data_IF_085747911658
#
_entry.id   IF_085747911658
#
_cell.length_a   1.000
_cell.length_b   1.000
_cell.length_c   1.000
_cell.angle_alpha   90.00
_cell.angle_beta   90.00
_cell.angle_gamma   90.00
#
_symmetry.space_group_name_H-M   'P 1'
#
loop_
_entity.id
_entity.type
_entity.pdbx_description
1 polymer ?
#
# COMPACT_ATOMS: atom_id res chain seq x y z
N UNK A 1 24.70 -30.27 21.52
CA UNK A 1 23.82 -30.52 20.93
C UNK A 1 23.56 -28.84 20.41
N UNK A 2 23.99 -29.56 19.04
CA UNK A 2 24.07 -27.97 17.97
C UNK A 2 22.92 -27.62 17.45
N UNK A 3 22.38 -25.77 17.85
CA UNK A 3 21.68 -25.65 17.63
C UNK A 3 21.50 -25.98 15.80
N UNK A 4 20.87 -26.86 15.60
CA UNK A 4 20.25 -27.10 13.81
C UNK A 4 19.95 -25.58 13.81
N UNK A 5 20.20 -24.58 12.32
CA UNK A 5 19.97 -23.52 12.38
C UNK A 5 18.18 -23.43 11.75
N UNK A 6 17.15 -23.26 13.05
CA UNK A 6 15.57 -23.32 12.70
C UNK A 6 15.63 -22.47 11.94
N UNK A 7 15.53 -23.00 10.59
CA UNK A 7 15.31 -21.80 9.15
C UNK A 7 13.98 -21.93 9.46
N UNK A 8 13.67 -20.25 10.04
CA UNK A 8 12.18 -19.37 9.43
C UNK A 8 11.88 -19.43 8.06
N UNK A 9 10.90 -20.32 8.07
CA UNK A 9 10.50 -20.38 6.76
C UNK A 9 9.17 -19.08 6.63
N UNK A 10 9.14 -18.73 5.47
CA UNK A 10 7.78 -17.94 4.98
C UNK A 10 7.07 -18.25 3.97
N UNK A 11 6.08 -18.26 4.72
CA UNK A 11 4.33 -18.63 3.57
C UNK A 11 3.87 -16.95 3.44
N UNK A 12 3.31 -16.76 1.75
CA UNK A 12 2.48 -15.91 1.85
C UNK A 12 1.57 -16.25 0.99
N UNK A 13 0.20 -15.58 1.43
CA UNK A 13 -1.21 -15.96 0.56
C UNK A 13 -1.84 -15.00 0.28
N UNK A 14 -2.43 -14.56 -0.64
CA UNK A 14 -3.22 -13.63 -1.41
C UNK A 14 -4.80 -13.56 -0.88
N UNK A 15 -5.17 -12.55 0.04
CA UNK A 15 -6.52 -12.22 -0.11
C UNK A 15 -7.06 -11.21 -1.04
N UNK A 16 -7.68 -11.40 -1.87
CA UNK A 16 -8.47 -10.58 -3.20
C UNK A 16 -9.75 -9.73 -2.18
N UNK A 17 -9.68 -8.83 -2.60
CA UNK A 17 -11.21 -8.32 -1.96
C UNK A 17 -11.69 -7.94 -0.49
N UNK A 18 -10.32 -7.68 0.10
CA UNK A 18 -10.32 -8.22 1.88
C UNK A 18 -11.51 -7.16 2.50
N UNK A 19 -11.42 -6.20 1.63
CA UNK A 19 -12.58 -5.57 3.22
C UNK A 19 -13.86 -5.77 2.32
N UNK A 20 -14.63 -6.47 1.30
CA UNK A 20 -15.69 -7.13 1.10
C UNK A 20 -16.03 -8.41 1.65
N UNK A 21 -15.25 -9.32 1.98
CA UNK A 21 -15.11 -10.58 2.54
C UNK A 21 -16.17 -10.26 3.88
N UNK A 22 -17.23 -11.32 4.29
CA UNK A 22 -18.04 -11.72 5.20
C UNK A 22 -17.59 -12.47 6.06
N UNK A 23 -17.07 -13.99 5.61
CA UNK A 23 -16.82 -15.47 5.99
C UNK A 23 -15.42 -15.19 6.34
N UNK A 24 -15.09 -16.33 7.34
CA UNK A 24 -13.82 -16.89 7.37
C UNK A 24 -12.91 -17.40 5.96
N UNK A 25 -11.78 -16.98 5.84
CA UNK A 25 -11.02 -17.06 4.82
C UNK A 25 -10.00 -18.30 5.46
N UNK A 26 -9.43 -19.44 5.00
CA UNK A 26 -8.63 -20.26 5.13
C UNK A 26 -7.10 -19.95 3.65
N UNK A 27 -6.13 -20.04 4.42
CA UNK A 27 -5.43 -20.24 3.27
C UNK A 27 -5.03 -21.45 2.67
N UNK A 28 -3.95 -22.04 1.41
CA UNK A 28 -3.71 -22.63 1.51
C UNK A 28 -3.08 -23.48 3.04
N UNK A 29 -2.82 -25.18 2.65
CA UNK A 29 -2.12 -25.48 3.54
C UNK A 29 -0.46 -25.76 3.81
N UNK A 30 0.39 -25.24 4.38
CA UNK A 30 1.95 -25.18 4.66
C UNK A 30 2.52 -25.93 5.78
N UNK A 31 3.59 -26.95 4.77
CA UNK A 31 4.23 -27.41 5.59
C UNK A 31 5.49 -27.37 6.49
N UNK A 32 5.77 -27.47 7.44
CA UNK A 32 6.76 -27.34 8.23
C UNK A 32 6.98 -27.87 9.56
N UNK A 33 7.85 -28.12 10.11
CA UNK A 33 8.01 -29.03 11.51
C UNK A 33 7.43 -30.20 11.93
N UNK A 34 7.03 -30.67 9.96
CA UNK A 34 6.51 -31.70 10.40
C UNK A 34 4.84 -32.16 10.41
N UNK A 35 4.48 -30.93 10.45
CA UNK A 35 3.16 -30.93 10.77
C UNK A 35 2.58 -29.73 9.32
N UNK A 36 1.56 -29.82 8.95
CA UNK A 36 0.56 -28.95 8.05
C UNK A 36 -0.12 -28.02 8.90
N UNK A 37 -0.23 -26.98 8.53
CA UNK A 37 -0.39 -25.42 8.62
C UNK A 37 -1.12 -24.65 7.76
N UNK A 38 -2.18 -23.84 8.73
CA UNK A 38 -2.65 -22.80 7.88
C UNK A 38 -3.17 -22.03 8.42
N UNK A 39 -3.68 -20.56 7.65
CA UNK A 39 -3.96 -19.17 8.24
C UNK A 39 -5.39 -19.08 8.16
N UNK A 40 -6.20 -19.05 9.69
CA UNK A 40 -7.86 -18.37 9.36
C UNK A 40 -7.31 -16.89 10.08
N UNK A 41 -8.37 -16.22 8.43
CA UNK A 41 -8.92 -15.04 8.06
C UNK A 41 -9.75 -14.67 8.42
N UNK A 42 -10.24 -13.63 9.85
CA UNK A 42 -11.54 -13.27 10.03
C UNK A 42 -11.90 -11.64 9.13
N UNK A 43 -12.28 -11.68 8.09
CA UNK A 43 -11.93 -10.10 8.04
C UNK A 43 -12.85 -9.15 8.31
N UNK A 44 -14.20 -9.59 8.89
CA UNK A 44 -15.04 -9.19 10.20
C UNK A 44 -14.35 -9.36 11.73
N UNK A 45 -13.85 -9.87 11.74
CA UNK A 45 -13.63 -10.34 13.45
C UNK A 45 -13.78 -11.62 13.94
N UNK A 46 -13.67 -12.43 14.97
CA UNK A 46 -14.41 -13.27 15.53
C UNK A 46 -14.50 -13.28 16.92
N UNK A 47 -15.22 -12.66 17.46
CA UNK A 47 -16.07 -12.16 18.76
C UNK A 47 -16.06 -10.31 18.69
N UNK A 48 -15.08 -10.06 18.33
CA UNK A 48 -15.26 -8.46 17.74
C UNK A 48 -15.20 -7.78 16.40
N UNK A 49 -16.43 -7.36 16.24
CA UNK A 49 -16.59 -7.13 14.49
C UNK A 49 -15.66 -6.30 14.00
N UNK A 50 -14.97 -5.14 15.02
CA UNK A 50 -14.17 -3.88 14.82
C UNK A 50 -12.78 -4.35 14.28
N UNK A 51 -12.16 -5.51 14.52
CA UNK A 51 -11.33 -6.16 14.05
C UNK A 51 -10.88 -6.91 13.15
N UNK A 52 -9.95 -7.27 12.03
CA UNK A 52 -9.73 -8.55 11.61
C UNK A 52 -8.80 -9.62 12.85
N UNK A 53 -9.16 -10.82 12.55
CA UNK A 53 -8.95 -11.55 13.56
C UNK A 53 -7.63 -12.98 12.70
N UNK A 54 -6.75 -12.97 13.49
CA UNK A 54 -5.74 -13.82 12.71
C UNK A 54 -5.02 -14.90 13.42
N UNK A 55 -5.38 -15.89 12.90
CA UNK A 55 -5.44 -17.59 13.37
C UNK A 55 -4.25 -18.18 12.77
N UNK A 56 -3.09 -18.68 13.25
CA UNK A 56 -2.50 -20.13 12.94
C UNK A 56 -3.49 -21.45 13.21
N UNK A 57 -2.96 -22.19 12.50
CA UNK A 57 -3.99 -23.86 12.44
C UNK A 57 -3.24 -24.82 12.39
N UNK A 58 -3.04 -25.81 13.04
CA UNK A 58 -2.38 -27.00 12.93
C UNK A 58 -3.62 -27.52 11.86
N UNK A 59 -3.20 -28.09 10.78
CA UNK A 59 -4.41 -29.24 9.84
C UNK A 59 -4.32 -30.48 10.07
N UNK A 60 -5.28 -31.19 10.04
CA UNK A 60 -5.57 -32.61 9.86
C UNK A 60 -5.72 -32.65 11.46
N UNK A 61 -5.51 -32.15 12.25
CA UNK A 61 -5.10 -33.06 13.73
C UNK A 61 -5.29 -33.81 13.95
N UNK A 62 -6.71 -34.37 13.78
CA UNK A 62 -6.50 -36.00 14.07
C UNK A 62 -6.29 -37.10 13.14
N UNK A 63 -5.20 -36.65 11.98
CA UNK A 63 -3.93 -37.88 11.72
C UNK A 63 -2.56 -37.25 12.28
N UNK A 64 -2.71 -36.66 13.79
CA UNK A 64 -1.30 -36.84 13.90
C UNK A 64 -1.55 -37.92 15.28
N UNK A 65 -0.46 -38.60 15.53
CA UNK A 65 -0.60 -38.84 16.18
C UNK A 65 -1.00 -38.61 17.74
N UNK A 66 -1.51 -39.75 18.11
CA UNK A 66 -2.02 -39.63 20.01
C UNK A 66 -0.75 -38.85 20.97
N UNK A 67 -1.38 -37.61 21.28
CA UNK A 67 -0.08 -36.99 22.05
C UNK A 67 0.67 -36.42 21.48
N UNK A 68 0.70 -35.68 20.39
CA UNK A 68 1.25 -35.15 19.49
C UNK A 68 1.39 -33.71 20.28
N UNK A 69 1.98 -33.12 20.29
CA UNK A 69 2.49 -31.54 20.93
C UNK A 69 3.94 -31.08 19.69
N UNK A 70 3.59 -29.72 19.80
CA UNK A 70 4.80 -28.57 18.58
C UNK A 70 4.90 -27.57 19.49
N UNK A 71 5.71 -26.99 19.17
CA UNK A 71 6.03 -25.55 19.64
C UNK A 71 6.53 -24.74 18.45
N UNK A 72 6.29 -23.67 18.38
CA UNK A 72 6.44 -22.85 17.42
C UNK A 72 6.21 -21.00 17.91
N UNK A 73 7.42 -20.90 17.06
CA UNK A 73 7.36 -18.65 17.05
C UNK A 73 6.89 -18.64 15.54
N UNK A 74 6.10 -17.74 15.95
CA UNK A 74 5.12 -17.22 14.26
C UNK A 74 4.87 -15.33 14.41
N UNK A 75 4.99 -15.16 13.23
CA UNK A 75 4.24 -13.44 13.58
C UNK A 75 3.93 -13.56 11.92
N UNK A 76 2.40 -12.85 11.80
CA UNK A 76 2.08 -11.97 10.89
C UNK A 76 2.48 -11.06 10.46
N UNK A 77 2.98 -10.99 8.98
CA UNK A 77 2.71 -9.52 8.21
C UNK A 77 1.88 -9.18 7.04
N UNK A 78 1.18 -8.00 7.99
CA UNK A 78 0.00 -7.71 6.66
C UNK A 78 0.99 -6.82 5.71
N UNK A 79 0.22 -6.97 4.45
CA UNK A 79 1.47 -6.30 3.58
C UNK A 79 0.53 -5.66 2.24
N UNK A 80 0.23 -4.09 1.65
CA UNK A 80 -0.18 -3.29 0.45
C UNK A 80 -0.01 -4.28 -0.46
N UNK A 81 -0.90 -4.82 -1.53
CA UNK A 81 0.29 -4.31 -2.83
C UNK A 81 1.18 -4.82 -3.10
N UNK A 82 1.38 -3.57 -3.29
CA UNK A 82 2.90 -2.96 -3.41
C UNK A 82 4.00 -3.66 -2.86
N UNK A 83 3.59 -4.51 -1.47
CA UNK A 83 4.35 -5.61 -1.00
C UNK A 83 4.90 -5.05 0.50
N UNK A 84 4.51 -3.75 0.94
CA UNK A 84 4.81 -2.74 1.78
C UNK A 84 4.24 -3.60 3.13
N UNK A 85 4.63 -3.89 4.38
CA UNK A 85 4.51 -3.94 5.55
C UNK A 85 3.17 -2.84 6.23
N UNK A 86 2.25 -3.47 6.66
CA UNK A 86 0.88 -2.06 7.22
C UNK A 86 0.87 -2.34 8.31
N UNK A 87 1.04 -3.50 8.71
CA UNK A 87 1.20 -4.26 10.27
C UNK A 87 2.26 -5.18 10.57
N UNK A 88 2.75 -5.31 11.65
CA UNK A 88 3.85 -6.78 12.41
C UNK A 88 2.74 -7.31 13.61
N UNK A 89 2.54 -8.47 13.44
CA UNK A 89 2.27 -9.04 14.62
C UNK A 89 3.10 -10.54 14.93
N UNK A 90 3.85 -10.18 16.22
CA UNK A 90 4.73 -11.21 16.61
C UNK A 90 4.22 -11.44 18.00
N UNK A 91 4.32 -12.69 17.47
CA UNK A 91 4.34 -13.90 18.99
C UNK A 91 5.38 -13.85 19.76
N UNK A 92 5.39 -13.48 20.47
CA UNK A 92 6.30 -12.82 21.91
C UNK A 92 7.05 -14.17 22.35
N UNK A 93 6.17 -15.02 22.64
CA UNK A 93 6.48 -16.43 23.53
C UNK A 93 6.27 -17.67 22.00
N UNK A 94 6.94 -18.74 22.64
CA UNK A 94 6.94 -19.83 21.90
C UNK A 94 5.16 -20.63 22.40
N UNK A 95 4.69 -20.85 21.18
CA UNK A 95 3.44 -20.97 21.26
C UNK A 95 3.36 -22.65 21.12
N UNK A 96 2.64 -23.63 22.46
CA UNK A 96 2.55 -25.11 22.44
C UNK A 96 0.85 -25.35 21.62
N UNK A 97 1.25 -25.99 20.68
CA UNK A 97 0.13 -26.51 19.65
C UNK A 97 -0.20 -28.43 20.06
N UNK A 98 -1.07 -28.60 20.16
CA UNK A 98 -1.73 -30.05 20.34
C UNK A 98 -3.28 -29.80 19.85
N UNK A 99 -3.73 -31.65 20.37
CA UNK A 99 -4.92 -31.87 20.02
C UNK A 99 -6.08 -30.64 20.55
N UNK A 100 -5.97 -30.20 21.97
CA UNK A 100 -6.72 -29.38 22.52
C UNK A 100 -6.35 -28.02 22.30
N UNK A 101 -5.40 -28.09 21.76
CA UNK A 101 -4.84 -25.56 21.51
C UNK A 101 -4.15 -25.93 20.02
N UNK A 102 -5.16 -26.42 18.83
CA UNK A 102 -4.33 -26.50 17.30
C UNK A 102 -4.80 -25.41 16.97
N UNK A 103 -4.77 -23.85 17.92
CA UNK A 103 -5.08 -22.63 16.72
C UNK A 103 -4.62 -22.21 17.91
N UNK A 104 -3.70 -20.62 17.41
CA UNK A 104 -3.40 -19.50 18.11
C UNK A 104 -3.44 -18.39 17.01
N UNK A 105 -3.70 -17.24 17.88
CA UNK A 105 -3.61 -15.91 17.44
C UNK A 105 -3.79 -14.62 17.64
N UNK A 106 -4.90 -13.63 17.24
CA UNK A 106 -4.90 -12.39 17.81
C UNK A 106 -6.49 -12.06 17.34
N UNK A 107 -7.61 -12.41 18.62
CA UNK A 107 -8.68 -11.79 17.84
C UNK A 107 -8.58 -10.26 17.98
N UNK A 108 -7.93 -9.44 18.22
CA UNK A 108 -7.81 -7.88 17.67
C UNK A 108 -6.61 -7.97 16.97
N UNK A 109 -6.60 -8.42 15.85
CA UNK A 109 -5.05 -8.56 14.84
C UNK A 109 -4.96 -7.05 14.46
N UNK A 110 -5.93 -6.21 13.62
CA UNK A 110 -5.47 -5.14 13.40
C UNK A 110 -6.97 -4.20 13.11
N UNK A 111 -7.36 -3.43 13.71
CA UNK A 111 -8.86 -2.45 14.10
C UNK A 111 -8.93 -1.99 12.22
N UNK A 112 -10.31 -2.45 11.70
CA UNK A 112 -10.88 -2.11 10.50
C UNK A 112 -10.70 -0.78 10.12
N UNK A 113 -11.18 0.23 10.74
CA UNK A 113 -10.67 1.49 10.69
C UNK A 113 -9.68 1.96 10.13
N UNK A 114 -8.50 0.99 10.78
CA UNK A 114 -7.29 1.64 10.47
C UNK A 114 -7.27 1.21 8.61
N UNK A 115 -7.42 -0.06 8.56
CA UNK A 115 -7.81 -0.68 7.20
C UNK A 115 -8.03 0.45 6.52
N UNK A 116 -9.30 0.66 6.82
CA UNK A 116 -9.86 2.02 5.56
C UNK A 116 -9.54 3.23 5.51
N UNK A 117 -8.89 3.47 6.78
CA UNK A 117 -8.37 5.24 6.93
C UNK A 117 -7.15 4.62 5.74
N UNK A 118 -6.46 3.74 5.94
CA UNK A 118 -4.76 3.22 4.92
C UNK A 118 -5.35 3.14 3.16
N UNK A 119 -6.75 3.01 3.34
CA UNK A 119 -7.12 2.13 1.94
C UNK A 119 -7.82 3.46 1.42
N UNK A 120 -8.97 4.10 2.19
CA UNK A 120 -10.07 5.34 1.26
C UNK A 120 -9.38 6.78 2.27
N UNK A 121 -8.57 6.46 3.06
CA UNK A 121 -8.86 7.65 3.97
C UNK A 121 -7.66 8.93 2.81
N UNK A 122 -7.01 8.64 2.34
CA UNK A 122 -6.53 9.19 1.32
C UNK A 122 -7.38 9.93 0.10
N UNK A 123 -8.22 9.54 -0.45
CA UNK A 123 -9.84 10.04 -0.95
C UNK A 123 -10.50 10.59 -0.35
N UNK A 124 -10.85 10.25 1.33
CA UNK A 124 -11.23 11.20 1.89
C UNK A 124 -11.09 12.88 1.91
N UNK A 125 -9.65 12.68 2.33
CA UNK A 125 -8.74 13.97 2.52
C UNK A 125 -8.74 14.90 1.22
N UNK A 126 -8.38 14.34 0.13
CA UNK A 126 -8.47 14.59 -1.48
C UNK A 126 -9.72 14.41 -2.17
N UNK A 127 -10.95 14.45 -2.29
CA UNK A 127 -11.99 13.91 -2.63
C UNK A 127 -11.82 14.50 -3.96
N UNK A 128 -11.35 15.35 -4.64
CA UNK A 128 -11.25 15.51 -5.85
C UNK A 128 -9.84 15.29 -6.65
N UNK A 129 -9.15 14.28 -6.33
CA UNK A 129 -8.10 13.94 -6.37
C UNK A 129 -7.21 13.77 -7.77
N UNK A 130 -8.84 12.70 -8.37
CA UNK A 130 -9.29 12.15 -9.55
C UNK A 130 -10.36 12.51 -10.43
N UNK A 131 -10.44 13.83 -10.10
CA UNK A 131 -11.99 14.19 -10.71
C UNK A 131 -11.89 14.33 -12.45
N UNK A 132 -10.66 14.61 -13.06
CA UNK A 132 -10.09 14.77 -14.30
C UNK A 132 -9.62 13.58 -14.67
N UNK A 133 -9.48 12.22 -14.35
CA UNK A 133 -8.61 11.68 -14.53
C UNK A 133 -9.23 10.74 -15.89
N UNK A 134 -8.40 10.68 -16.73
CA UNK A 134 -9.27 10.17 -18.44
C UNK A 134 -8.86 8.62 -18.40
N UNK A 135 -8.15 8.03 -18.01
CA UNK A 135 -7.69 6.31 -18.23
C UNK A 135 -8.83 5.74 -18.15
N UNK A 136 -10.01 4.82 -18.41
CA UNK A 136 -10.90 4.07 -18.49
C UNK A 136 -10.34 2.73 -18.44
N UNK A 137 -9.56 2.07 -18.49
CA UNK A 137 -8.88 0.57 -18.53
C UNK A 137 -8.41 0.27 -17.18
N UNK A 138 -9.26 -0.30 -16.23
CA UNK A 138 -8.41 -1.43 -14.97
C UNK A 138 -7.48 -1.42 -14.59
N UNK A 139 -6.44 -2.07 -15.54
CA UNK A 139 -5.34 -1.98 -15.40
C UNK A 139 -4.45 -0.91 -14.86
N UNK A 140 -4.62 -0.15 -15.95
CA UNK A 140 -3.56 1.27 -16.59
C UNK A 140 -4.48 2.33 -14.94
N UNK A 141 -5.42 1.95 -14.53
CA UNK A 141 -6.41 2.84 -12.96
C UNK A 141 -5.04 2.36 -12.08
N UNK A 142 -5.41 1.23 -11.90
CA UNK A 142 -4.37 0.29 -11.10
C UNK A 142 -2.77 0.92 -10.73
N UNK A 143 -2.21 0.82 -12.62
CA UNK A 143 -0.65 0.87 -12.33
C UNK A 143 -0.78 2.81 -11.68
N UNK A 144 -1.15 3.98 -12.14
CA UNK A 144 -1.55 5.05 -11.73
C UNK A 144 -1.47 4.73 -10.30
N UNK A 145 -2.57 3.95 -9.70
CA UNK A 145 -2.62 4.44 -8.27
C UNK A 145 -1.26 4.12 -7.75
N UNK A 146 -1.01 2.78 -8.31
CA UNK A 146 0.25 2.15 -7.15
C UNK A 146 1.50 3.44 -7.02
N UNK A 147 1.95 3.98 -8.23
CA UNK A 147 2.74 5.08 -8.67
C UNK A 147 2.45 6.24 -7.86
N UNK A 148 0.95 6.88 -7.66
CA UNK A 148 0.74 7.78 -6.86
C UNK A 148 0.54 7.10 -5.43
N UNK A 149 0.77 6.29 -4.91
CA UNK A 149 0.44 5.65 -3.22
C UNK A 149 2.32 5.64 -2.94
N UNK A 150 3.20 4.52 -4.52
CA UNK A 150 4.61 4.64 -4.08
C UNK A 150 5.01 5.82 -3.73
N UNK A 151 4.46 7.05 -4.19
CA UNK A 151 5.15 8.79 -4.09
C UNK A 151 4.83 8.70 -2.81
N UNK A 152 3.38 9.10 -2.18
CA UNK A 152 3.14 9.45 -0.96
C UNK A 152 3.65 9.00 0.20
N UNK A 153 3.91 7.66 0.07
CA UNK A 153 4.49 6.68 0.88
C UNK A 153 5.99 6.90 1.09
N UNK A 154 6.46 7.51 -0.03
CA UNK A 154 8.10 7.21 -0.21
C UNK A 154 8.11 8.67 0.67
N UNK A 155 7.35 10.24 0.98
CA UNK A 155 7.13 11.09 0.89
C UNK A 155 6.93 11.39 2.34
N UNK A 156 5.86 10.47 2.83
CA UNK A 156 5.96 10.23 4.83
C UNK A 156 6.72 9.86 5.48
N UNK A 157 8.27 8.85 4.31
CA UNK A 157 9.22 9.19 5.07
C UNK A 157 10.16 10.05 6.16
N UNK A 158 10.93 9.95 6.47
CA UNK A 158 11.73 10.74 7.01
C UNK A 158 12.56 11.72 5.89
N UNK A 159 12.86 13.03 5.61
CA UNK A 159 13.45 13.23 4.71
C UNK A 159 15.09 12.83 3.98
N UNK A 160 15.89 12.42 5.48
CA UNK A 160 17.14 12.21 5.11
C UNK A 160 17.22 10.64 4.42
N UNK A 161 15.81 9.68 4.69
CA UNK A 161 15.78 8.23 4.06
C UNK A 161 15.74 8.08 2.41
N UNK A 162 15.06 9.38 1.64
CA UNK A 162 15.03 9.45 0.50
C UNK A 162 16.29 9.71 -0.30
N UNK A 163 16.52 8.59 -1.47
CA UNK A 163 17.86 9.21 -1.94
C UNK A 163 17.36 9.98 -2.60
N UNK A 164 18.59 11.33 -3.59
CA UNK A 164 17.94 11.87 -5.11
C UNK A 164 17.68 11.30 -5.94
N UNK A 165 17.85 10.04 -6.65
CA UNK A 165 17.01 9.51 -7.23
C UNK A 165 15.42 9.08 -7.13
N UNK A 166 15.14 8.41 -5.88
CA UNK A 166 13.49 8.55 -5.49
C UNK A 166 12.96 9.66 -5.50
N UNK A 167 13.71 10.85 -5.45
CA UNK A 167 12.67 12.02 -5.27
C UNK A 167 12.83 12.73 -6.77
N UNK A 168 14.15 12.41 -7.98
CA UNK A 168 14.01 12.63 -9.22
C UNK A 168 12.73 11.86 -9.90
N UNK A 169 13.13 10.80 -9.75
CA UNK A 169 11.65 9.77 -10.10
C UNK A 169 10.59 10.34 -9.50
N UNK A 170 9.61 10.67 -8.63
CA UNK A 170 8.86 10.92 -7.76
C UNK A 170 8.65 12.50 -8.59
N UNK A 171 9.53 13.17 -8.54
CA UNK A 171 8.81 14.56 -9.70
C UNK A 171 8.43 13.90 -10.79
N UNK A 172 9.28 13.05 -11.85
CA UNK A 172 8.69 12.71 -12.95
C UNK A 172 7.29 12.19 -12.96
N UNK A 173 7.06 11.41 -12.13
CA UNK A 173 5.62 10.65 -12.20
C UNK A 173 4.96 11.38 -11.63
N UNK A 174 4.97 12.50 -10.57
CA UNK A 174 3.79 13.48 -10.24
C UNK A 174 3.80 14.28 -11.57
N UNK A 175 4.30 14.12 -12.55
CA UNK A 175 4.08 14.75 -13.77
C UNK A 175 3.30 14.07 -14.10
N UNK A 176 3.45 12.93 -14.39
CA UNK A 176 2.76 12.29 -15.59
C UNK A 176 1.68 12.23 -14.86
N UNK A 177 1.29 11.71 -13.23
CA UNK A 177 0.40 12.01 -12.95
C UNK A 177 -0.89 13.03 -13.05
N UNK A 178 -0.13 14.28 -13.17
CA UNK A 178 -1.22 15.38 -13.49
C UNK A 178 -1.98 15.32 -14.64
N UNK A 179 -0.40 14.70 -15.67
CA UNK A 179 -1.26 14.87 -17.56
C UNK A 179 -2.19 14.05 -17.51
N UNK A 180 -2.37 12.77 -17.02
CA UNK A 180 -3.04 11.71 -16.64
C UNK A 180 -4.84 12.29 -16.09
N UNK A 181 -4.80 13.06 -15.64
CA UNK A 181 -6.17 14.26 -14.68
C UNK A 181 -5.55 14.14 -13.44
N UNK A 182 -4.76 14.09 -12.31
CA UNK A 182 -4.85 13.77 -11.00
C UNK A 182 -4.68 15.46 -10.98
N UNK A 183 -5.78 15.83 -9.24
CA UNK A 183 -4.88 16.81 -8.89
C UNK A 183 -4.00 16.74 -8.02
N UNK A 184 -2.44 16.74 -7.63
CA UNK A 184 -1.72 16.53 -6.97
C UNK A 184 -1.16 17.53 -6.41
N UNK A 185 -1.91 19.12 -6.16
CA UNK A 185 -0.97 20.13 -6.04
C UNK A 185 -0.38 19.85 -4.17
N UNK A 186 -1.47 19.45 -3.20
CA UNK A 186 -0.98 19.48 -2.18
C UNK A 186 0.62 18.15 -1.61
N UNK A 187 0.49 16.95 -2.92
CA UNK A 187 1.96 16.32 -2.95
C UNK A 187 2.60 16.99 -3.54
N UNK A 188 2.94 17.53 -4.92
CA UNK A 188 4.20 18.47 -5.33
C UNK A 188 4.60 19.51 -4.02
N UNK A 189 3.61 20.14 -3.19
CA UNK A 189 4.42 21.25 -2.48
C UNK A 189 4.37 20.04 -1.02
N UNK A 190 4.41 19.25 -0.57
CA UNK A 190 5.48 18.11 -0.05
C UNK A 190 6.50 17.93 -0.38
N UNK A 191 6.76 16.87 -1.48
CA UNK A 191 7.70 17.03 -2.43
C UNK A 191 8.76 18.12 -1.93
N UNK A 192 8.45 19.41 -2.51
CA UNK A 192 9.25 20.72 -2.62
C UNK A 192 9.74 20.75 -0.74
N UNK A 193 8.97 20.54 -0.04
CA UNK A 193 9.24 20.67 1.27
C UNK A 193 10.47 19.50 1.79
N UNK A 194 10.17 18.70 0.98
CA UNK A 194 10.84 17.37 1.88
C UNK A 194 12.53 17.73 1.07
N UNK A 195 12.31 18.30 -0.05
CA UNK A 195 13.76 18.89 -1.06
C UNK A 195 14.30 20.22 0.02
N UNK A 196 13.17 21.06 -0.17
CA UNK A 196 13.93 22.11 1.05
C UNK A 196 15.08 21.67 2.39
N UNK A 197 13.92 20.36 3.13
CA UNK A 197 14.71 20.22 4.84
C UNK A 197 16.10 19.40 4.48
N UNK A 198 16.44 18.42 2.90
CA UNK A 198 17.33 18.38 2.75
C UNK A 198 18.76 18.83 2.27
N UNK A 199 17.97 19.85 1.67
CA UNK A 199 19.10 21.27 1.45
C UNK A 199 19.61 21.78 2.49
N UNK A 200 18.60 21.83 3.54
CA UNK A 200 19.08 22.68 4.84
C UNK A 200 20.00 21.74 5.73
N UNK A 201 20.15 20.65 5.38
CA UNK A 201 20.84 19.61 6.28
C UNK A 201 22.50 19.12 5.43
N UNK A 202 22.62 18.87 4.24
CA UNK A 202 23.49 18.88 3.87
C UNK A 202 24.57 20.33 3.15
N UNK A 203 25.76 19.97 2.75
CA UNK A 203 26.76 20.82 2.41
C UNK A 203 26.28 20.88 0.91
N UNK A 204 25.13 22.02 0.68
CA UNK A 204 25.04 22.21 -0.26
C UNK A 204 25.26 22.27 -1.61
N UNK A 205 26.41 22.12 -2.29
CA UNK A 205 26.63 22.40 -3.60
C UNK A 205 26.42 21.60 -5.00
N UNK A 206 25.98 20.02 -4.65
CA UNK A 206 26.09 18.91 -5.25
C UNK A 206 24.40 18.62 -5.80
N UNK A 207 23.63 19.27 -4.79
CA UNK A 207 21.90 19.27 -5.48
C UNK A 207 21.84 20.53 -6.13
N UNK A 208 22.30 21.37 -5.84
CA UNK A 208 22.14 22.96 -6.12
C UNK A 208 22.15 23.12 -7.84
N UNK A 209 23.25 22.15 -8.37
CA UNK A 209 23.62 21.84 -9.82
C UNK A 209 22.43 21.32 -11.08
N UNK A 210 21.96 20.27 -10.01
CA UNK A 210 21.14 19.32 -10.74
C UNK A 210 19.37 19.64 -10.96
N UNK A 211 19.17 20.56 -9.83
CA UNK A 211 18.03 21.51 -9.57
C UNK A 211 18.04 22.29 -10.26
N UNK A 212 19.02 23.11 -10.70
CA UNK A 212 19.09 24.15 -11.03
C UNK A 212 19.08 23.46 -12.97
N UNK A 213 20.05 22.44 -13.23
CA UNK A 213 19.71 21.90 -14.54
C UNK A 213 18.24 21.36 -14.36
N UNK A 214 17.36 21.10 -14.53
CA UNK A 214 16.04 20.36 -14.30
C UNK A 214 15.25 21.36 -14.07
N UNK A 215 15.44 22.57 -13.58
CA UNK A 215 14.07 23.85 -14.20
C UNK A 215 14.61 24.24 -15.19
N UNK A 216 15.78 24.77 -15.82
CA UNK A 216 16.34 25.03 -16.46
C UNK A 216 15.80 24.34 -18.21
N UNK A 217 15.75 22.66 -18.07
CA UNK A 217 15.22 21.69 -19.05
C UNK A 217 13.69 22.01 -18.82
N UNK A 218 13.01 22.23 -17.60
CA UNK A 218 12.00 22.17 -17.82
C UNK A 218 11.18 23.25 -18.14
N UNK A 219 12.25 24.54 -18.10
CA UNK A 219 11.26 26.01 -18.84
C UNK A 219 11.92 25.90 -20.33
N UNK A 220 13.03 25.24 -20.88
CA UNK A 220 13.34 25.04 -22.30
C UNK A 220 12.42 24.53 -22.94
N UNK A 221 11.95 23.20 -22.54
CA UNK A 221 10.91 22.12 -22.90
C UNK A 221 9.29 22.96 -23.20
N UNK A 222 9.34 24.00 -22.59
CA UNK A 222 8.35 24.92 -22.27
C UNK A 222 7.71 25.64 -23.22
N UNK A 223 9.21 26.30 -23.37
CA UNK A 223 9.89 27.41 -24.49
C UNK A 223 9.55 26.83 -25.93
N UNK A 224 10.28 25.36 -26.08
CA UNK A 224 10.03 24.63 -27.76
C UNK A 224 9.02 24.60 -27.94
N UNK A 225 7.91 24.18 -27.28
CA UNK A 225 6.70 23.91 -27.51
C UNK A 225 5.83 24.96 -28.03
N UNK A 226 6.53 26.23 -28.01
CA UNK A 226 5.39 27.66 -27.86
C UNK A 226 5.86 28.44 -29.25
N UNK A 227 6.78 27.73 -30.21
CA UNK A 227 7.67 28.55 -31.04
C UNK A 227 7.30 28.52 -32.74
N UNK A 228 5.77 28.22 -33.08
CA UNK A 228 4.75 27.91 -34.19
C UNK A 228 3.84 28.72 -34.04
N UNK A 229 3.42 29.65 -34.31
CA UNK A 229 2.41 30.39 -34.65
C UNK A 229 2.06 31.36 -33.56
N UNK A 230 2.69 32.50 -33.54
CA UNK A 230 2.29 33.84 -32.82
C UNK A 230 1.41 34.72 -33.59
N UNK A 231 -0.08 34.10 -33.52
CA UNK A 231 -1.17 34.63 -33.75
C UNK A 231 -2.60 34.23 -32.95
N UNK A 232 -2.19 33.28 -32.04
CA UNK A 232 -3.64 32.49 -31.63
C UNK A 232 -3.32 32.83 -29.67
N UNK A 233 -2.67 33.95 -29.74
CA UNK A 233 -2.69 33.72 -28.07
C UNK A 233 -4.09 34.84 -27.65
N UNK A 234 -4.78 35.58 -28.39
CA UNK A 234 -5.85 36.33 -28.36
C UNK A 234 -7.00 34.87 -27.89
N UNK A 235 -7.08 33.90 -29.09
CA UNK A 235 -8.32 33.04 -28.90
C UNK A 235 -7.95 32.15 -27.79
N UNK A 236 -6.88 31.67 -27.29
CA UNK A 236 -6.05 30.93 -26.21
C UNK A 236 -6.78 31.67 -24.98
N UNK A 237 -6.70 33.07 -24.73
CA UNK A 237 -7.34 33.23 -23.67
C UNK A 237 -9.12 33.75 -22.91
N UNK A 238 -9.78 33.54 -24.49
CA UNK A 238 -10.73 33.59 -24.27
C UNK A 238 -11.48 32.07 -24.48
N UNK A 239 -10.42 31.51 -25.09
CA UNK A 239 -10.83 30.23 -24.63
C UNK A 239 -10.62 28.89 -23.32
N UNK A 240 -9.48 29.99 -22.17
CA UNK A 240 -9.31 29.45 -20.93
C UNK A 240 -10.62 30.30 -20.16
N UNK A 241 -11.07 31.17 -20.73
CA UNK A 241 -12.55 31.94 -19.67
C UNK A 241 -13.97 31.09 -20.34
N UNK A 242 -14.02 30.60 -21.35
CA UNK A 242 -14.96 29.23 -21.62
C UNK A 242 -14.76 28.64 -21.13
N UNK A 243 -13.73 28.09 -20.85
CA UNK A 243 -13.52 26.43 -20.31
C UNK A 243 -13.90 26.34 -18.43
N UNK A 244 -13.90 27.77 -18.18
CA UNK A 244 -13.92 28.07 -16.39
C UNK A 244 -15.80 28.01 -16.23
N UNK A 245 -15.90 28.79 -17.40
CA UNK A 245 -17.73 28.37 -17.84
C UNK A 245 -18.41 26.93 -17.72
N UNK A 246 -17.80 26.25 -18.70
CA UNK A 246 -17.93 25.03 -18.70
C UNK A 246 -17.13 23.81 -17.97
N UNK A 247 -16.26 24.38 -17.07
CA UNK A 247 -15.88 23.80 -15.70
C UNK A 247 -16.77 23.93 -14.36
N UNK A 248 -17.76 25.32 -14.68
CA UNK A 248 -18.66 25.31 -13.61
C UNK A 248 -20.18 24.48 -14.07
N UNK A 249 -20.79 24.35 -15.04
CA UNK A 249 -21.22 23.36 -15.12
C UNK A 249 -21.08 22.09 -15.13
N UNK A 250 -19.91 21.61 -15.66
CA UNK A 250 -19.64 19.85 -15.34
C UNK A 250 -19.23 19.28 -13.58
N UNK A 251 -19.18 20.28 -12.90
CA UNK A 251 -18.90 20.39 -11.73
C UNK A 251 -20.23 19.68 -10.76
N UNK A 252 -21.74 19.89 -11.58
CA UNK A 252 -22.71 18.97 -11.30
C UNK A 252 -22.82 17.58 -11.95
N UNK A 253 -22.01 17.42 -12.72
CA UNK A 253 -22.14 15.88 -13.38
C UNK A 253 -20.77 15.27 -13.09
N UNK A 254 -19.57 15.37 -12.65
CA UNK A 254 -18.21 14.79 -12.05
C UNK A 254 -18.13 14.05 -10.75
N UNK A 255 -19.53 14.28 -10.01
CA UNK A 255 -19.51 14.18 -9.26
C UNK A 255 -19.74 12.63 -8.37
N UNK A 256 -20.29 12.06 -9.62
CA UNK A 256 -21.02 10.55 -10.11
C UNK A 256 -19.86 9.80 -10.65
N UNK A 257 -19.52 10.32 -11.52
CA UNK A 257 -18.35 9.46 -12.28
C UNK A 257 -16.54 9.64 -11.70
N UNK A 258 -16.39 10.80 -10.79
CA UNK A 258 -15.48 10.16 -10.00
C UNK A 258 -15.99 9.52 -8.51
N UNK A 259 -17.14 9.70 -7.93
CA UNK A 259 -17.36 8.50 -6.73
C UNK A 259 -17.50 7.22 -7.44
N UNK A 260 -17.93 6.90 -8.69
CA UNK A 260 -17.94 5.35 -9.36
C UNK A 260 -16.63 4.61 -9.62
N UNK A 261 -15.34 5.98 -10.43
CA UNK A 261 -13.86 5.48 -10.30
C UNK A 261 -13.36 5.40 -8.79
N UNK A 262 -13.51 5.89 -8.08
CA UNK A 262 -13.24 6.22 -5.85
C UNK A 262 -13.49 4.27 -6.06
N UNK A 263 -15.08 4.19 -6.11
CA UNK A 263 -15.35 2.70 -5.88
C UNK A 263 -14.22 1.83 -6.31
N UNK A 264 -14.59 1.77 -7.85
CA UNK A 264 -13.40 1.16 -8.65
C UNK A 264 -12.20 1.12 -7.98
N UNK A 265 -11.57 2.10 -7.80
CA UNK A 265 -10.22 1.88 -7.49
C UNK A 265 -10.00 1.10 -6.19
N UNK A 266 -11.03 1.97 -5.20
CA UNK A 266 -11.09 0.55 -3.62
C UNK A 266 -11.09 -0.57 -3.61
N UNK A 267 -12.01 -1.17 -4.68
CA UNK A 267 -12.33 -2.02 -5.09
C UNK A 267 -10.86 -2.58 -5.55
N UNK A 268 -10.35 -2.33 -6.37
CA UNK A 268 -9.02 -2.92 -7.27
C UNK A 268 -7.85 -3.31 -6.01
N UNK A 269 -7.78 -2.66 -4.78
CA UNK A 269 -6.66 -2.42 -3.80
C UNK A 269 -7.60 -2.48 -2.75
N UNK A 270 -8.56 -3.37 -2.45
CA UNK A 270 -8.62 -4.71 -1.46
C UNK A 270 -7.96 -6.32 -1.76
N UNK A 271 -7.02 -6.14 -2.39
CA UNK A 271 -6.06 -6.97 -2.75
C UNK A 271 -4.88 -6.72 -1.65
N UNK A 272 -4.85 -7.73 -0.44
CA UNK A 272 -3.71 -7.70 0.18
C UNK A 272 -3.22 -9.19 0.26
N UNK A 273 -1.51 -8.97 1.10
CA UNK A 273 -1.15 -10.02 1.28
C UNK A 273 -0.38 -10.08 2.72
N UNK A 274 -1.17 -11.42 2.63
CA UNK A 274 -0.94 -12.18 4.63
C UNK A 274 0.68 -12.92 4.38
N UNK A 275 1.77 -12.29 4.94
CA UNK A 275 2.54 -13.13 5.34
C UNK A 275 2.67 -14.01 6.77
N UNK A 276 3.07 -14.89 6.53
CA UNK A 276 3.40 -15.86 8.28
C UNK A 276 5.09 -15.77 8.08
N UNK A 277 5.64 -15.35 8.91
CA UNK A 277 7.13 -15.65 9.21
C UNK A 277 6.90 -16.86 10.57
N UNK A 278 7.52 -18.12 9.96
CA UNK A 278 7.34 -19.12 10.94
C UNK A 278 8.29 -19.94 11.26
N UNK A 279 8.75 -20.12 12.39
CA UNK A 279 10.26 -20.91 12.82
C UNK A 279 9.56 -22.46 13.73
N UNK A 280 9.31 -23.40 13.77
CA UNK A 280 9.48 -24.51 13.72
C UNK A 280 10.49 -25.01 15.63
N UNK A 281 10.19 -24.54 16.61
CA UNK A 281 10.94 -25.34 17.45
C UNK A 281 11.07 -26.38 17.75
N UNK A 282 10.54 -27.49 17.87
CA UNK A 282 10.67 -28.74 17.80
C UNK A 282 10.38 -29.24 19.34
N UNK A 283 10.00 -30.32 19.43
CA UNK A 283 10.04 -31.17 20.89
C UNK A 283 11.47 -30.78 21.85
N UNK A 284 11.43 -30.14 22.71
CA UNK A 284 11.92 -29.53 23.75
C UNK A 284 11.02 -30.73 24.48
N UNK A 285 12.10 -31.77 24.79
CA UNK A 285 11.30 -32.89 26.03
C UNK A 285 10.96 -31.83 27.42
N UNK A 286 10.47 -31.78 27.91
CA UNK A 286 9.77 -31.15 29.31
C UNK A 286 10.57 -31.82 30.17
N UNK A 287 11.65 -31.95 30.99
CA UNK A 287 12.29 -32.77 31.57
C UNK A 287 11.51 -32.42 33.02
#
# INVERSE_FOLDING_TARGET
MDMEDQKQINFTFEVDNFLEKESMISSPNFLSGGCEWFVNVHPKGHDFEDHLSLFLCVANPETLRLGWKRRASFSFVLLTQSGKELCKLKEESCKLFCAQFSRCGWKKAVPLKMLHEKVCGLFKKHPDIATNFKPKNQLVKTAYMNILLGHIEALDKPPHSLSDAELSNAYRDLIELTEAGFKLDWLKKKLCKVIKEREKNADGLRVQEHIKTLNIKLNQEKVKSATSANKDFSMEQTMWNHKAELDKEKAKSSTSAAKDWLEDVVHSWNKWKLRVGFTDLGYKKID
#
